data_IF_192878604683
#
_entry.id   IF_192878604683
#
_cell.length_a   1.000
_cell.length_b   1.000
_cell.length_c   1.000
_cell.angle_alpha   90.00
_cell.angle_beta   90.00
_cell.angle_gamma   90.00
#
_symmetry.space_group_name_H-M   'P 1'
#
loop_
_entity.id
_entity.type
_entity.pdbx_description
1 polymer ?
#
# COMPACT_ATOMS: atom_id res chain seq x y z
N UNK A 1 -11.18 -0.77 -11.84
CA UNK A 1 -11.09 0.53 -10.80
C UNK A 1 -11.23 1.54 -11.61
N UNK A 2 -12.17 2.81 -10.98
CA UNK A 2 -12.26 4.01 -12.04
C UNK A 2 -11.76 5.02 -10.53
N UNK A 3 -10.97 5.69 -12.12
CA UNK A 3 -10.49 7.27 -11.13
C UNK A 3 -11.55 8.37 -11.17
N UNK A 4 -11.21 8.83 -9.91
CA UNK A 4 -11.67 10.55 -9.89
C UNK A 4 -11.06 11.64 -10.58
N UNK A 5 -9.56 11.60 -10.93
CA UNK A 5 -8.83 12.45 -11.58
C UNK A 5 -8.15 11.31 -12.20
N UNK A 6 -7.63 12.08 -13.39
CA UNK A 6 -6.32 11.66 -14.61
C UNK A 6 -5.09 10.86 -13.73
N UNK A 7 -4.36 9.65 -13.37
CA UNK A 7 -3.26 9.71 -12.81
C UNK A 7 -2.46 10.34 -12.83
N UNK A 8 -1.71 11.32 -13.85
CA UNK A 8 -0.94 12.61 -14.55
C UNK A 8 -0.82 13.09 -13.17
N UNK A 9 -1.94 13.66 -12.28
CA UNK A 9 -2.06 14.26 -10.89
C UNK A 9 -1.38 14.40 -10.13
N UNK A 10 -0.78 12.92 -9.87
CA UNK A 10 -0.03 12.07 -8.71
C UNK A 10 1.16 12.88 -8.82
N UNK A 11 2.12 13.24 -9.73
CA UNK A 11 3.76 13.88 -9.44
C UNK A 11 4.27 12.55 -9.12
N UNK A 12 5.44 13.27 -8.13
CA UNK A 12 6.50 12.30 -7.73
C UNK A 12 6.09 11.76 -6.47
N UNK A 13 6.56 10.42 -6.36
CA UNK A 13 6.17 9.48 -5.05
C UNK A 13 7.36 8.70 -4.65
N UNK A 14 8.67 8.49 -5.59
CA UNK A 14 9.41 7.54 -5.82
C UNK A 14 10.56 8.18 -4.41
N UNK A 15 10.74 9.80 -4.35
CA UNK A 15 11.85 10.22 -3.37
C UNK A 15 11.38 9.90 -1.85
N UNK A 16 9.94 9.86 -1.46
CA UNK A 16 9.74 9.81 -0.34
C UNK A 16 9.27 7.67 0.23
N UNK A 17 9.07 7.22 -1.13
CA UNK A 17 9.22 5.88 -0.78
C UNK A 17 10.36 5.02 -0.62
N UNK A 18 11.59 5.49 -1.29
CA UNK A 18 12.63 5.34 -1.03
C UNK A 18 13.25 5.58 0.38
N UNK A 19 13.25 7.07 1.07
CA UNK A 19 13.72 7.67 2.31
C UNK A 19 12.72 6.69 3.24
N UNK A 20 11.75 6.13 2.75
CA UNK A 20 10.58 5.17 3.81
C UNK A 20 11.42 4.04 4.62
N UNK A 21 11.67 3.20 2.52
CA UNK A 21 11.97 2.24 2.41
C UNK A 21 13.72 1.97 3.11
N UNK A 22 14.40 3.09 3.37
CA UNK A 22 15.41 3.12 3.51
C UNK A 22 15.67 3.22 5.92
N UNK A 23 14.77 3.99 5.66
CA UNK A 23 14.11 3.68 7.20
C UNK A 23 13.29 2.44 7.83
N UNK A 24 12.78 1.49 7.00
CA UNK A 24 12.94 0.46 7.22
C UNK A 24 13.75 -0.86 7.09
N UNK A 25 14.87 -0.83 6.18
CA UNK A 25 16.26 -1.88 6.45
C UNK A 25 16.87 -1.27 7.02
N UNK A 26 17.04 -0.16 7.88
CA UNK A 26 17.40 -0.43 9.14
C UNK A 26 17.04 -0.85 10.58
N UNK A 27 15.41 -0.60 10.44
CA UNK A 27 14.84 -1.44 11.56
C UNK A 27 15.32 -2.80 11.52
N UNK A 28 15.32 -3.43 9.86
CA UNK A 28 14.78 -5.02 9.97
C UNK A 28 16.73 -5.25 10.18
N UNK A 29 17.73 -4.49 9.76
CA UNK A 29 19.01 -5.19 10.04
C UNK A 29 19.28 -5.18 11.85
N UNK A 30 18.70 -4.08 12.18
CA UNK A 30 18.64 -3.87 14.09
C UNK A 30 17.75 -5.16 14.56
N UNK A 31 16.93 -5.37 13.99
CA UNK A 31 15.86 -6.82 14.54
C UNK A 31 15.64 -7.89 13.75
N UNK A 32 16.72 -8.86 13.54
CA UNK A 32 17.04 -9.85 12.92
C UNK A 32 15.18 -10.81 12.74
N UNK A 33 14.59 -10.97 13.73
CA UNK A 33 13.57 -11.19 13.82
C UNK A 33 12.19 -10.81 13.01
N UNK A 34 11.93 -9.50 13.17
CA UNK A 34 11.14 -8.77 12.30
C UNK A 34 11.72 -9.04 10.71
N UNK A 35 13.38 -8.52 9.94
CA UNK A 35 13.70 -8.90 9.54
C UNK A 35 13.06 -10.57 8.50
N UNK A 36 13.12 -11.67 9.11
CA UNK A 36 13.00 -12.86 8.45
C UNK A 36 11.15 -12.92 8.57
N UNK A 37 10.10 -12.16 9.67
CA UNK A 37 8.83 -12.14 9.13
C UNK A 37 8.38 -10.93 7.96
N UNK A 38 9.29 -9.99 7.71
CA UNK A 38 9.12 -9.28 6.20
C UNK A 38 9.37 -9.76 4.98
N UNK A 39 10.69 -10.92 4.88
CA UNK A 39 10.77 -11.32 4.15
C UNK A 39 10.34 -12.87 3.56
N UNK A 40 9.61 -13.22 4.67
CA UNK A 40 8.98 -14.36 4.53
C UNK A 40 7.65 -13.75 3.73
N UNK A 41 6.78 -12.51 4.30
CA UNK A 41 5.49 -12.17 3.68
C UNK A 41 5.81 -11.52 2.27
N UNK A 42 7.00 -10.91 1.90
CA UNK A 42 7.57 -10.51 0.77
C UNK A 42 7.41 -11.97 -0.03
N UNK A 43 8.51 -12.60 0.12
CA UNK A 43 7.84 -13.67 -0.66
C UNK A 43 6.63 -14.94 -0.75
N UNK A 44 5.93 -14.71 0.09
CA UNK A 44 4.29 -15.27 0.01
C UNK A 44 3.67 -14.78 -0.67
N UNK A 45 3.66 -13.33 -0.95
CA UNK A 45 3.15 -12.03 -1.35
C UNK A 45 3.31 -12.21 -3.17
N UNK A 46 4.48 -12.58 -3.31
CA UNK A 46 5.28 -12.97 -5.11
C UNK A 46 4.38 -14.21 -5.03
N UNK A 47 4.85 -15.28 -4.05
CA UNK A 47 4.20 -16.75 -4.75
C UNK A 47 3.10 -16.49 -5.03
N UNK A 48 1.89 -16.00 -4.62
CA UNK A 48 0.53 -15.53 -4.24
C UNK A 48 0.29 -14.91 -5.97
N UNK A 49 1.69 -14.42 -6.57
CA UNK A 49 1.64 -13.76 -7.83
C UNK A 49 0.40 -12.28 -7.21
N UNK A 50 0.41 -11.45 -6.13
CA UNK A 50 0.15 -10.27 -5.83
C UNK A 50 1.09 -9.12 -6.41
N UNK A 51 2.23 -9.40 -6.19
CA UNK A 51 3.18 -9.02 -7.22
C UNK A 51 4.45 -9.55 -8.24
N UNK A 52 4.72 -8.72 -8.71
CA UNK A 52 6.18 -9.41 -9.39
C UNK A 52 7.32 -8.23 -9.46
N UNK A 53 8.58 -8.94 -10.05
CA UNK A 53 9.57 -8.40 -10.15
C UNK A 53 9.45 -7.46 -11.65
N UNK A 54 9.61 -5.96 -11.31
CA UNK A 54 9.83 -5.00 -12.25
C UNK A 54 11.51 -4.53 -12.73
N UNK A 55 12.22 -4.87 -13.68
CA UNK A 55 13.69 -4.88 -14.46
C UNK A 55 13.54 -3.73 -14.97
N UNK A 56 12.07 -3.10 -16.13
CA UNK A 56 13.20 -2.08 -16.73
C UNK A 56 11.88 -1.31 -16.62
N UNK A 57 11.92 -0.05 -15.81
CA UNK A 57 11.30 1.28 -15.89
C UNK A 57 11.86 2.10 -17.32
N UNK A 58 11.35 1.83 -18.39
CA UNK A 58 10.83 2.33 -19.08
C UNK A 58 10.18 3.64 -18.66
N UNK A 59 10.30 4.65 -18.30
CA UNK A 59 9.88 5.62 -17.19
C UNK A 59 8.07 5.74 -17.82
N UNK A 60 7.64 5.05 -17.33
CA UNK A 60 5.89 4.71 -17.37
C UNK A 60 5.44 6.02 -17.16
N UNK A 61 4.62 6.78 -18.18
CA UNK A 61 4.20 8.15 -18.66
C UNK A 61 3.63 8.39 -16.71
N UNK A 62 2.80 7.54 -16.04
CA UNK A 62 2.34 7.59 -14.81
C UNK A 62 3.09 6.12 -13.90
N UNK A 63 3.84 6.76 -12.72
CA UNK A 63 3.55 5.83 -12.07
C UNK A 63 3.57 6.33 -10.62
N UNK A 64 3.22 5.65 -9.46
CA UNK A 64 3.06 5.55 -8.16
C UNK A 64 3.90 4.85 -7.23
N UNK A 65 5.14 4.79 -6.06
CA UNK A 65 5.64 4.15 -5.44
C UNK A 65 4.93 4.78 -3.94
N UNK A 66 4.24 3.42 -3.78
CA UNK A 66 4.30 3.10 -2.37
C UNK A 66 4.56 3.02 -1.36
N UNK A 67 4.77 3.88 -0.27
CA UNK A 67 5.54 3.21 1.49
C UNK A 67 5.06 2.00 1.42
N UNK A 68 5.66 1.23 1.93
CA UNK A 68 5.35 0.05 3.30
C UNK A 68 5.94 -0.09 4.09
N UNK A 69 5.35 -0.82 4.87
CA UNK A 69 5.95 -0.68 6.93
C UNK A 69 5.20 -2.54 7.05
N UNK A 70 6.40 -3.01 7.36
CA UNK A 70 5.72 -4.63 8.34
C UNK A 70 5.21 -4.35 9.38
N UNK A 71 3.87 -4.88 9.52
CA UNK A 71 3.10 -4.65 10.87
C UNK A 71 3.26 -6.19 11.64
N UNK A 72 4.04 -6.56 12.79
CA UNK A 72 3.86 -7.70 13.09
C UNK A 72 2.68 -7.92 14.39
N UNK A 73 1.90 -8.41 14.08
CA UNK A 73 0.91 -9.19 15.21
C UNK A 73 1.51 -10.17 15.92
N UNK A 74 1.15 -10.66 17.02
CA UNK A 74 1.29 -11.65 17.31
C UNK A 74 0.78 -13.10 16.50
N UNK A 75 -0.46 -12.78 16.20
CA UNK A 75 -1.01 -13.70 14.98
C UNK A 75 -1.49 -13.44 13.56
N UNK A 76 -0.22 -12.58 13.33
CA UNK A 76 -0.73 -12.14 11.91
C UNK A 76 0.62 -11.11 11.47
N UNK A 77 1.84 -11.78 10.39
CA UNK A 77 2.85 -11.17 9.85
C UNK A 77 2.00 -9.84 8.40
N UNK A 78 2.01 -9.15 8.41
CA UNK A 78 1.34 -8.55 7.46
C UNK A 78 2.15 -7.03 7.22
N UNK A 79 2.50 -6.70 5.60
CA UNK A 79 2.56 -5.57 5.54
C UNK A 79 1.96 -4.59 4.98
N UNK A 80 2.12 -3.31 5.44
CA UNK A 80 0.92 -2.12 4.85
C UNK A 80 1.47 -1.72 4.06
N UNK A 81 0.67 -1.69 2.71
CA UNK A 81 1.03 -0.23 1.93
C UNK A 81 0.44 0.63 1.76
N UNK A 82 1.12 1.91 2.04
CA UNK A 82 0.19 3.16 2.08
C UNK A 82 0.18 4.09 0.98
N UNK A 83 -1.30 3.71 0.35
CA UNK A 83 -1.97 4.38 -0.50
C UNK A 83 -2.91 6.16 -0.19
N UNK A 84 -2.29 6.29 1.15
CA UNK A 84 -3.23 7.55 1.18
C UNK A 84 -1.24 8.51 1.58
N UNK A 85 -0.30 8.29 0.99
CA UNK A 85 0.98 9.14 1.22
C UNK A 85 0.86 9.63 0.13
N UNK A 86 0.94 11.17 0.65
CA UNK A 86 0.91 12.74 -0.36
C UNK A 86 2.36 12.42 -1.16
N UNK A 87 1.56 12.50 -2.41
CA UNK A 87 2.98 12.81 -4.07
C UNK A 87 3.34 14.37 -3.45
N UNK A 88 4.15 14.99 -4.48
CA UNK A 88 5.04 15.68 -4.65
C UNK A 88 4.07 16.85 -4.81
N UNK A 89 2.68 16.44 -5.56
CA UNK A 89 1.33 17.52 -5.82
C UNK A 89 0.32 17.51 -4.51
N UNK A 90 0.94 16.52 -3.63
CA UNK A 90 -0.38 16.77 -2.20
C UNK A 90 -1.51 15.77 -2.71
N UNK A 91 -1.31 15.28 -3.71
CA UNK A 91 -2.27 13.83 -4.15
C UNK A 91 -2.04 13.01 -3.25
N UNK A 92 -2.81 11.83 -2.92
CA UNK A 92 -2.45 10.44 -2.87
C UNK A 92 -3.18 8.97 -3.85
N UNK A 93 -2.75 7.85 -3.96
CA UNK A 93 -3.51 7.23 -4.70
C UNK A 93 -5.00 6.54 -4.52
N UNK A 94 -5.10 6.98 -2.77
CA UNK A 94 -6.36 6.73 -2.40
C UNK A 94 -7.55 8.34 -2.79
N UNK A 95 -7.08 9.21 -2.67
CA UNK A 95 -7.37 10.51 -3.34
C UNK A 95 -8.07 10.58 -4.60
N UNK A 96 -7.75 9.91 -5.61
CA UNK A 96 -7.63 9.88 -6.96
C UNK A 96 -8.55 8.55 -7.63
N UNK A 97 -8.77 7.93 -6.48
CA UNK A 97 -9.15 6.61 -6.78
C UNK A 97 -10.83 6.48 -6.36
N UNK A 98 -11.86 6.07 -6.91
CA UNK A 98 -13.42 6.23 -6.59
C UNK A 98 -14.00 5.15 -5.85
N UNK A 99 -14.14 5.72 -4.63
CA UNK A 99 -14.82 4.54 -4.08
C UNK A 99 -15.81 3.90 -4.68
N UNK A 100 -16.57 2.85 -4.72
CA UNK A 100 -17.08 1.41 -5.70
C UNK A 100 -18.83 2.21 -5.21
N UNK A 101 -18.94 3.22 -3.96
CA UNK A 101 -20.33 3.52 -3.76
C UNK A 101 -20.47 2.49 -2.21
N UNK A 102 -20.90 2.84 -1.43
CA UNK A 102 -21.65 1.87 -0.40
C UNK A 102 -22.23 0.94 -0.52
N UNK A 103 -21.63 -0.34 -0.44
CA UNK A 103 -22.96 -1.41 -1.05
C UNK A 103 -23.47 -2.04 0.38
N UNK A 104 -23.23 -1.98 1.78
CA UNK A 104 -23.32 -2.55 2.73
C UNK A 104 -24.44 -1.30 3.36
N UNK A 105 -25.66 -2.11 4.17
CA UNK A 105 -26.36 -1.39 4.68
C UNK A 105 -25.80 -0.77 6.19
N UNK A 106 -26.61 0.46 6.24
CA UNK A 106 -25.97 1.08 7.34
C UNK A 106 -26.32 -0.03 8.71
N UNK A 107 -25.44 0.39 9.49
CA UNK A 107 -25.38 -0.69 11.05
C UNK A 107 -26.70 -0.97 11.76
N UNK A 108 -27.09 0.00 11.74
CA UNK A 108 -28.54 0.72 12.56
C UNK A 108 -29.19 -0.22 11.55
N UNK A 109 -29.36 -0.28 10.59
CA UNK A 109 -30.51 -0.61 9.56
C UNK A 109 -30.62 -2.21 9.73
N UNK A 110 -29.17 -3.01 9.88
CA UNK A 110 -29.06 -4.63 9.94
C UNK A 110 -29.14 -4.51 11.69
N UNK A 111 -29.13 -3.97 12.65
CA UNK A 111 -29.38 -4.07 13.52
C UNK A 111 -31.30 -4.33 13.75
N UNK A 112 -31.76 -3.23 13.35
CA UNK A 112 -33.43 -4.00 13.27
C UNK A 112 -34.33 -5.12 12.83
N UNK A 113 -33.06 -5.46 11.39
CA UNK A 113 -33.85 -6.44 10.81
C UNK A 113 -33.24 -7.99 11.87
N UNK A 114 -32.73 -7.49 13.37
CA UNK A 114 -32.82 -9.04 14.08
C UNK A 114 -33.52 -9.33 14.98
N UNK A 115 -34.59 -8.42 15.25
CA UNK A 115 -36.11 -8.33 15.86
C UNK A 115 -36.94 -9.86 15.47
#
# INVERSE_FOLDING_TARGET
MAFLKEPSCLGESKQTAIRRLNSLWRKLEANPNLQQLYENFIHEYLDMGHMEQVFEVSELTVAYYMPHHGVLRPDSKSTVFDASCATSTGESLNSILANGGVIQDELFAILLRFR
#
